data_IF_141490559931
#
_entry.id   IF_141490559931
#
_cell.length_a   1.000
_cell.length_b   1.000
_cell.length_c   1.000
_cell.angle_alpha   90.00
_cell.angle_beta   90.00
_cell.angle_gamma   90.00
#
_symmetry.space_group_name_H-M   'P 1'
#
loop_
_entity.id
_entity.type
_entity.pdbx_description
1 polymer ?
#
# COMPACT_ATOMS: atom_id res chain seq x y z
N UNK A 1 -18.38 -2.21 9.74
CA UNK A 1 -18.52 -2.23 8.61
C UNK A 1 -17.65 -1.84 7.61
N UNK A 2 -17.03 -2.30 6.57
CA UNK A 2 -15.52 -2.41 5.86
C UNK A 2 -16.22 -2.13 4.08
N UNK A 3 -15.89 -1.53 3.24
CA UNK A 3 -16.18 -1.75 1.65
C UNK A 3 -14.54 -1.92 1.14
N UNK A 4 -15.37 -2.78 -0.06
CA UNK A 4 -14.39 -3.39 -0.65
C UNK A 4 -13.81 -1.99 -1.84
N UNK A 5 -12.34 -1.70 -1.97
CA UNK A 5 -11.84 -0.12 -2.79
C UNK A 5 -11.50 -1.40 -4.47
N UNK A 6 -11.91 -1.19 -5.16
CA UNK A 6 -11.63 -1.82 -6.23
C UNK A 6 -10.57 -0.91 -7.37
N UNK A 7 -9.25 -1.26 -6.63
CA UNK A 7 -7.96 -0.61 -7.01
C UNK A 7 -7.87 -0.76 -8.73
N UNK A 8 -7.62 -1.72 -9.39
CA UNK A 8 -7.39 -1.65 -10.59
C UNK A 8 -8.30 -0.79 -11.16
N UNK A 9 -10.06 -0.83 -11.38
CA UNK A 9 -10.52 0.48 -12.00
C UNK A 9 -9.81 1.87 -11.75
N UNK A 10 -9.89 2.25 -10.19
CA UNK A 10 -9.19 3.41 -9.81
C UNK A 10 -7.60 3.83 -10.71
N UNK A 11 -6.96 2.59 -10.58
CA UNK A 11 -5.94 3.18 -11.00
C UNK A 11 -5.61 3.43 -12.18
N UNK A 12 -6.75 2.37 -13.01
CA UNK A 12 -7.09 2.95 -14.75
C UNK A 12 -7.30 4.30 -14.71
N UNK A 13 -8.44 4.73 -14.10
CA UNK A 13 -8.79 5.55 -13.86
C UNK A 13 -8.10 6.87 -13.80
N UNK A 14 -6.87 6.64 -13.16
CA UNK A 14 -6.19 8.17 -12.93
C UNK A 14 -5.06 8.13 -13.89
N UNK A 15 -4.90 7.02 -14.63
CA UNK A 15 -4.06 6.81 -15.57
C UNK A 15 -4.30 7.68 -16.78
N UNK A 16 -5.52 7.46 -16.88
CA UNK A 16 -6.80 8.11 -18.39
C UNK A 16 -7.17 9.46 -17.81
N UNK A 17 -7.16 9.61 -16.69
CA UNK A 17 -7.37 11.44 -16.05
C UNK A 17 -5.85 12.55 -15.72
N UNK A 18 -4.95 11.61 -15.39
CA UNK A 18 -3.73 12.34 -14.90
C UNK A 18 -3.07 12.68 -16.18
N UNK A 19 -2.41 14.25 -15.89
CA UNK A 19 -1.66 15.00 -16.65
C UNK A 19 -0.69 14.38 -17.13
N UNK A 20 -0.96 14.43 -18.77
CA UNK A 20 -0.04 13.89 -20.21
C UNK A 20 1.39 13.77 -19.32
N UNK A 21 1.91 14.41 -18.77
CA UNK A 21 3.30 14.84 -18.89
C UNK A 21 3.52 13.77 -17.54
N UNK A 22 2.80 13.47 -16.65
CA UNK A 22 2.70 11.96 -15.73
C UNK A 22 2.16 10.67 -16.32
N UNK A 23 2.44 10.62 -17.45
CA UNK A 23 1.40 9.15 -18.49
C UNK A 23 2.92 8.91 -18.71
N UNK A 24 3.86 7.72 -18.05
CA UNK A 24 5.14 7.54 -18.23
C UNK A 24 5.17 5.96 -19.02
N UNK A 25 5.62 5.13 -20.19
CA UNK A 25 5.79 4.01 -20.45
C UNK A 25 5.95 2.98 -19.25
N UNK A 26 6.69 3.30 -17.99
CA UNK A 26 6.94 2.33 -16.97
C UNK A 26 5.71 2.58 -16.60
N UNK A 27 4.81 3.25 -16.02
CA UNK A 27 3.63 3.54 -15.46
C UNK A 27 2.54 2.53 -16.11
N UNK A 28 2.03 2.60 -17.20
CA UNK A 28 1.50 2.03 -18.28
C UNK A 28 1.97 0.23 -18.31
N UNK A 29 3.67 0.12 -18.71
CA UNK A 29 3.99 -1.11 -17.94
C UNK A 29 3.29 -1.89 -16.62
N UNK A 30 3.74 -1.43 -15.85
CA UNK A 30 3.02 -1.46 -14.40
C UNK A 30 1.53 -1.49 -14.39
N UNK A 31 0.84 -1.18 -15.15
CA UNK A 31 -1.07 -1.04 -14.87
C UNK A 31 -1.01 -2.85 -15.50
N UNK A 32 -0.30 -2.63 -17.04
CA UNK A 32 -1.05 -3.70 -17.49
C UNK A 32 -0.20 -4.98 -17.26
N UNK A 33 0.30 -4.90 -16.09
CA UNK A 33 0.99 -5.83 -15.62
C UNK A 33 -0.22 -6.23 -14.46
N UNK A 34 -0.21 -5.15 -13.39
CA UNK A 34 -1.38 -5.34 -12.54
C UNK A 34 -2.64 -6.10 -12.90
N UNK A 35 -3.21 -5.44 -14.37
CA UNK A 35 -4.40 -6.30 -14.79
C UNK A 35 -4.39 -7.15 -15.19
N UNK A 36 -3.17 -7.55 -15.49
CA UNK A 36 -2.64 -8.89 -15.94
C UNK A 36 -3.21 -10.52 -14.83
N UNK A 37 -1.80 -9.97 -13.54
CA UNK A 37 -2.19 -10.33 -12.37
C UNK A 37 -3.60 -10.57 -11.53
N UNK A 38 -4.82 -9.59 -11.64
CA UNK A 38 -5.91 -9.12 -11.23
C UNK A 38 -5.88 -8.61 -9.38
N UNK A 39 -6.68 -8.53 -8.95
CA UNK A 39 -6.33 -8.02 -7.96
C UNK A 39 -6.50 -8.96 -6.69
N UNK A 40 -5.95 -8.93 -5.66
CA UNK A 40 -6.02 -9.89 -4.35
C UNK A 40 -7.29 -9.61 -3.94
N UNK A 41 -7.15 -11.17 -2.96
CA UNK A 41 -8.17 -11.40 -2.19
C UNK A 41 -8.19 -10.05 -1.17
N UNK A 42 -9.62 -9.47 -0.86
CA UNK A 42 -9.60 -9.11 0.24
C UNK A 42 -8.66 -9.68 1.71
N UNK A 43 -7.79 -8.78 2.65
CA UNK A 43 -7.58 -9.94 3.21
C UNK A 43 -8.34 -9.95 4.91
N UNK A 44 -8.99 -7.94 5.54
CA UNK A 44 -9.60 -8.00 6.09
C UNK A 44 -10.04 -6.50 5.80
N UNK A 45 -11.47 -6.47 5.69
CA UNK A 45 -12.15 -5.24 5.32
C UNK A 45 -12.22 -4.31 6.78
N UNK A 46 -12.11 -3.55 7.07
CA UNK A 46 -12.42 -2.49 8.38
C UNK A 46 -11.63 -0.74 8.19
N UNK A 47 -12.40 0.02 9.43
CA UNK A 47 -11.65 1.38 9.07
C UNK A 47 -10.01 1.09 8.75
N UNK A 48 -9.41 2.32 7.76
CA UNK A 48 -8.22 2.58 7.44
C UNK A 48 -7.67 4.37 7.88
N UNK A 49 -6.38 4.40 8.21
CA UNK A 49 -6.00 5.89 8.61
C UNK A 49 -5.35 6.22 7.13
N UNK A 50 -4.84 5.28 6.24
CA UNK A 50 -4.21 5.31 4.62
C UNK A 50 -2.86 6.43 5.02
N UNK A 51 -2.70 7.24 6.27
CA UNK A 51 -1.45 8.27 6.19
C UNK A 51 -0.51 8.03 7.55
N UNK A 52 -0.30 6.66 7.54
CA UNK A 52 0.85 6.12 8.60
C UNK A 52 2.04 6.66 8.37
N UNK A 53 2.09 7.36 9.69
CA UNK A 53 3.69 8.09 9.48
C UNK A 53 3.74 8.48 10.17
N UNK A 54 5.63 8.61 10.86
CA UNK A 54 6.04 8.97 12.00
C UNK A 54 5.30 10.58 12.92
N UNK A 55 4.98 11.22 11.90
CA UNK A 55 4.75 12.53 12.10
C UNK A 55 2.96 12.15 12.34
N UNK A 56 2.36 11.45 12.11
CA UNK A 56 0.82 10.80 12.51
C UNK A 56 1.08 10.37 13.67
N UNK A 57 1.76 10.11 14.77
CA UNK A 57 2.22 9.23 15.43
C UNK A 57 2.39 10.23 16.91
N UNK A 58 1.53 10.44 17.75
CA UNK A 58 1.79 10.80 18.87
C UNK A 58 1.88 9.90 20.16
N UNK A 59 3.02 9.72 21.18
CA UNK A 59 3.08 8.98 22.47
C UNK A 59 2.27 9.84 23.55
N UNK A 60 1.49 8.71 23.74
CA UNK A 60 0.72 9.30 25.33
C UNK A 60 1.19 8.63 26.06
N UNK A 61 1.02 8.91 27.53
CA UNK A 61 0.74 8.09 28.59
C UNK A 61 0.39 6.73 28.84
N UNK A 62 -0.65 6.91 28.05
CA UNK A 62 -1.56 5.45 27.88
C UNK A 62 -0.92 4.73 26.42
N UNK A 63 -0.21 4.87 25.79
CA UNK A 63 0.57 4.46 24.47
C UNK A 63 0.92 5.44 23.45
N UNK A 64 0.81 4.77 22.03
CA UNK A 64 0.41 5.55 21.13
C UNK A 64 -1.09 5.72 20.22
N UNK A 65 -0.99 6.85 19.68
CA UNK A 65 -2.50 7.30 19.35
C UNK A 65 -2.18 8.06 17.47
N UNK A 66 -3.17 7.34 17.27
CA UNK A 66 -2.75 8.14 15.67
C UNK A 66 -3.71 9.42 15.10
N UNK A 67 -3.76 10.09 14.72
CA UNK A 67 -3.40 11.31 14.69
C UNK A 67 -3.84 12.16 13.18
N UNK A 68 -4.63 13.46 12.63
CA UNK A 68 -4.70 13.50 11.20
C UNK A 68 -5.53 12.31 10.10
N UNK A 69 -7.07 11.91 10.96
CA UNK A 69 -7.96 11.05 10.08
C UNK A 69 -8.79 11.72 8.75
N UNK A 70 -7.95 12.74 8.25
CA UNK A 70 -8.93 13.36 7.05
C UNK A 70 -8.80 12.53 5.92
N UNK A 71 -7.56 11.41 5.78
CA UNK A 71 -7.82 10.39 4.54
C UNK A 71 -8.76 9.09 5.07
N UNK A 72 -8.68 8.93 6.22
CA UNK A 72 -9.71 7.91 7.10
C UNK A 72 -11.06 7.40 6.13
N UNK A 73 -10.80 6.00 5.83
CA UNK A 73 -11.78 5.65 4.74
C UNK A 73 -11.67 3.75 5.19
N UNK A 74 -12.65 3.23 5.03
CA UNK A 74 -13.40 2.05 4.64
C UNK A 74 -12.72 0.67 3.59
N UNK A 75 -11.45 0.07 3.89
CA UNK A 75 -11.08 -0.63 2.52
C UNK A 75 -10.63 -1.66 3.76
N UNK A 76 -9.56 -2.24 2.98
CA UNK A 76 -8.96 -3.70 3.21
C UNK A 76 -7.51 -3.38 4.12
N UNK A 77 -7.08 -3.85 5.04
CA UNK A 77 -6.11 -3.75 6.27
C UNK A 77 -4.76 -3.97 4.87
N UNK A 78 -4.45 -5.04 4.52
CA UNK A 78 -3.59 -5.13 3.11
C UNK A 78 -3.01 -3.74 2.52
N UNK A 79 -4.25 -3.11 2.04
CA UNK A 79 -4.30 -1.39 1.70
C UNK A 79 -3.05 -0.58 2.78
N UNK A 80 -3.63 -0.45 3.97
CA UNK A 80 -2.77 0.14 4.73
C UNK A 80 -1.59 -0.12 4.96
N UNK A 81 -1.22 -1.42 5.22
CA UNK A 81 -0.01 -2.56 5.46
C UNK A 81 0.78 -2.07 4.30
N UNK A 82 0.65 -2.19 3.15
CA UNK A 82 1.39 -1.77 1.90
C UNK A 82 1.87 -0.22 2.04
N UNK A 83 1.08 0.45 2.44
CA UNK A 83 0.98 1.79 2.07
C UNK A 83 1.89 2.57 3.41
N UNK A 84 2.10 2.05 4.59
CA UNK A 84 2.23 2.59 6.05
C UNK A 84 4.02 2.78 5.71
N UNK A 85 4.50 4.07 6.25
CA UNK A 85 5.73 4.40 5.86
C UNK A 85 7.02 3.95 7.04
N UNK A 86 7.64 3.20 6.55
CA UNK A 86 8.63 2.89 7.31
C UNK A 86 10.23 2.90 6.49
N UNK A 87 11.37 3.15 7.41
CA UNK A 87 12.84 3.19 6.84
C UNK A 87 13.28 2.41 5.50
N UNK A 88 12.73 1.21 5.61
CA UNK A 88 13.44 0.32 5.04
C UNK A 88 12.37 -1.19 5.23
N UNK A 89 12.85 -1.88 3.75
CA UNK A 89 12.12 -3.35 3.60
C UNK A 89 11.93 -3.78 4.98
N UNK A 90 13.11 -4.21 5.60
CA UNK A 90 13.48 -4.97 6.84
C UNK A 90 12.60 -4.92 7.76
N UNK A 91 11.80 -3.12 8.14
CA UNK A 91 11.20 -3.04 9.23
C UNK A 91 9.74 -3.15 8.38
N UNK A 92 9.36 -3.36 7.47
CA UNK A 92 7.93 -3.02 6.52
C UNK A 92 7.98 -4.85 6.99
N UNK A 93 8.19 -5.38 6.78
CA UNK A 93 8.64 -6.86 6.50
C UNK A 93 8.55 -7.17 8.00
N UNK A 94 9.16 -6.98 8.98
CA UNK A 94 8.70 -7.09 10.38
C UNK A 94 7.40 -6.43 11.02
N UNK A 95 6.85 -5.57 10.45
CA UNK A 95 5.29 -5.07 10.58
C UNK A 95 4.30 -5.77 10.23
N UNK A 96 4.65 -6.06 9.22
CA UNK A 96 3.93 -6.60 8.68
C UNK A 96 3.39 -8.29 9.23
N UNK A 97 4.84 -8.84 9.82
CA UNK A 97 4.69 -10.46 10.33
C UNK A 97 4.43 -9.90 11.79
N UNK A 98 4.40 -8.70 12.56
CA UNK A 98 4.18 -8.68 13.94
C UNK A 98 2.68 -8.49 13.84
N UNK A 99 2.05 -8.23 12.69
CA UNK A 99 0.96 -7.50 12.89
C UNK A 99 0.13 -9.04 12.46
N UNK A 100 0.55 -9.76 11.18
CA UNK A 100 0.01 -11.07 11.19
C UNK A 100 -0.41 -12.10 12.32
N UNK A 101 0.99 -11.81 13.12
CA UNK A 101 0.57 -12.73 14.61
C UNK A 101 0.14 -12.09 15.29
N UNK A 102 -0.02 -10.91 15.52
CA UNK A 102 -1.30 -10.67 16.90
C UNK A 102 -2.73 -10.40 16.22
N UNK A 103 -2.87 -10.40 14.70
CA UNK A 103 -4.86 -10.11 14.17
C UNK A 103 -4.87 -12.06 13.65
N UNK A 104 -4.35 -12.50 14.54
CA UNK A 104 -4.43 -14.28 14.24
C UNK A 104 -4.37 -14.32 12.25
N UNK A 105 -3.91 -13.96 11.67
CA UNK A 105 -3.61 -14.22 10.49
C UNK A 105 -2.57 -14.86 9.79
N UNK A 106 -2.76 -15.73 8.71
CA UNK A 106 -1.73 -16.87 8.34
C UNK A 106 -1.00 -16.04 7.42
N UNK A 107 0.58 -16.29 7.62
CA UNK A 107 1.52 -15.44 6.88
C UNK A 107 1.50 -15.64 5.24
N UNK A 108 0.80 -16.67 4.98
CA UNK A 108 0.96 -17.67 3.60
C UNK A 108 -0.12 -16.53 2.80
N UNK A 109 -1.00 -15.93 3.80
CA UNK A 109 -1.94 -14.53 2.77
C UNK A 109 -1.18 -13.29 2.58
N UNK A 110 -0.14 -13.14 2.85
CA UNK A 110 0.70 -12.21 2.37
C UNK A 110 1.37 -12.43 1.27
N UNK A 111 1.91 -13.56 0.70
CA UNK A 111 2.30 -14.29 -0.60
C UNK A 111 1.71 -13.48 -2.12
N UNK A 112 2.18 -11.95 -1.91
CA UNK A 112 2.21 -11.84 -3.51
C UNK A 112 2.90 -9.93 -3.59
N UNK A 113 3.32 -9.87 -2.45
CA UNK A 113 4.12 -8.06 -2.43
C UNK A 113 5.55 -8.75 -2.67
N UNK A 114 6.36 -8.86 -1.94
CA UNK A 114 7.93 -8.75 -1.90
C UNK A 114 8.74 -9.21 -2.86
N UNK A 115 7.90 -9.56 -4.66
CA UNK A 115 8.69 -9.78 -5.72
C UNK A 115 7.99 -8.54 -6.38
N UNK A 116 7.72 -7.42 -6.23
CA UNK A 116 7.50 -6.70 -6.92
C UNK A 116 8.10 -5.05 -6.87
N UNK A 117 8.29 -4.70 -5.76
CA UNK A 117 8.56 -3.33 -5.37
C UNK A 117 10.08 -3.39 -5.58
N UNK A 118 11.18 -4.30 -5.43
CA UNK A 118 12.60 -4.38 -5.70
C UNK A 118 12.62 -4.32 -7.58
N UNK A 119 11.71 -4.10 -8.26
CA UNK A 119 11.62 -3.86 -9.92
C UNK A 119 11.69 -2.15 -9.84
N UNK A 120 10.59 -1.55 -9.20
CA UNK A 120 10.35 -0.26 -9.22
C UNK A 120 11.39 0.91 -8.90
N UNK A 121 12.36 0.57 -8.10
CA UNK A 121 13.60 1.24 -7.71
C UNK A 121 14.42 1.23 -8.63
N UNK A 122 14.75 0.28 -9.29
CA UNK A 122 15.42 0.21 -10.45
C UNK A 122 15.84 0.97 -11.60
N UNK A 123 14.41 1.17 -12.18
CA UNK A 123 14.08 2.50 -12.95
C UNK A 123 14.70 3.59 -12.64
N UNK A 124 14.32 3.82 -11.64
CA UNK A 124 13.94 5.45 -11.30
C UNK A 124 15.59 6.45 -11.12
N UNK A 125 16.75 5.52 -11.16
CA UNK A 125 18.20 5.98 -11.85
C UNK A 125 19.12 5.86 -12.92
N UNK A 126 18.44 5.04 -13.96
CA UNK A 126 18.46 5.51 -15.38
C UNK A 126 18.22 6.31 -16.18
N UNK A 127 18.19 8.14 -15.65
CA UNK A 127 17.07 8.59 -16.30
C UNK A 127 17.99 10.19 -16.42
N UNK A 128 19.77 10.17 -16.11
CA UNK A 128 20.30 11.60 -16.96
C UNK A 128 21.76 11.44 -18.23
N UNK A 129 21.00 11.41 -19.22
CA UNK A 129 21.93 12.06 -20.48
C UNK A 129 20.74 12.17 -21.14
#
# INVERSE_FOLDING_TARGET
>A
MGWRISLLPLLEQYWQCGDPARRTPCWLRALKRLRKRGEPRPLRLGPLHMDVHGDNIVRTASGLRLIDWEYAGDGDIALELAAVWVSDESQHQQLVSTYAQRAHIEPDVFVATSQTMATLDNDAEGGVV
#
